data_IF_097780680516
#
_entry.id   IF_097780680516
#
_cell.length_a   1.000
_cell.length_b   1.000
_cell.length_c   1.000
_cell.angle_alpha   90.00
_cell.angle_beta   90.00
_cell.angle_gamma   90.00
#
_symmetry.space_group_name_H-M   'P 1'
#
loop_
_entity.id
_entity.type
_entity.pdbx_description
1 polymer ?
#
# COMPACT_ATOMS: atom_id res chain seq x y z
N UNK A 1 52.99 -3.77 -17.70
CA UNK A 1 52.86 -4.94 -18.48
C UNK A 1 51.65 -5.72 -18.35
N UNK A 2 52.09 -5.71 -19.83
CA UNK A 2 50.11 -5.94 -20.33
C UNK A 2 49.65 -7.88 -20.22
N UNK A 3 49.06 -7.92 -19.05
CA UNK A 3 48.21 -9.61 -18.96
C UNK A 3 47.10 -9.47 -20.16
N UNK A 4 47.46 -10.00 -21.45
CA UNK A 4 46.40 -10.65 -22.37
C UNK A 4 45.76 -12.02 -21.67
N UNK A 5 44.86 -12.22 -21.05
CA UNK A 5 44.02 -12.84 -20.67
C UNK A 5 43.58 -14.02 -22.02
N UNK A 6 44.88 -15.02 -22.57
CA UNK A 6 43.81 -15.98 -23.58
C UNK A 6 42.27 -16.26 -23.11
N UNK A 7 41.59 -16.11 -23.46
CA UNK A 7 40.26 -17.18 -23.12
C UNK A 7 40.39 -18.56 -24.38
N UNK A 8 40.77 -19.41 -23.48
CA UNK A 8 41.13 -20.70 -24.33
C UNK A 8 39.38 -20.89 -24.60
N UNK A 9 38.64 -21.51 -25.60
CA UNK A 9 37.27 -21.84 -26.00
C UNK A 9 37.84 -23.01 -26.38
N UNK A 10 36.90 -24.31 -25.51
CA UNK A 10 37.20 -25.74 -25.64
C UNK A 10 35.99 -25.87 -26.50
N UNK A 11 35.96 -26.62 -27.52
CA UNK A 11 34.41 -26.48 -28.72
C UNK A 11 33.78 -27.67 -27.91
N UNK A 12 32.36 -27.70 -27.82
CA UNK A 12 31.49 -28.37 -27.01
C UNK A 12 31.58 -29.91 -27.68
N UNK A 13 31.69 -31.05 -26.51
CA UNK A 13 31.43 -32.54 -27.39
C UNK A 13 29.88 -32.57 -27.85
N UNK A 14 29.70 -33.15 -29.09
CA UNK A 14 28.96 -33.65 -30.01
C UNK A 14 27.38 -33.55 -29.04
N UNK A 15 27.17 -33.75 -27.89
CA UNK A 15 25.84 -33.79 -27.45
C UNK A 15 25.90 -32.66 -26.45
N UNK A 16 25.30 -31.56 -26.23
CA UNK A 16 24.76 -30.91 -25.38
C UNK A 16 25.78 -30.51 -24.22
N UNK A 17 26.44 -29.81 -24.64
CA UNK A 17 27.58 -29.16 -23.21
C UNK A 17 27.51 -27.85 -23.42
N UNK A 18 27.50 -27.74 -21.82
CA UNK A 18 27.42 -26.51 -21.14
C UNK A 18 28.92 -26.10 -21.87
N UNK A 19 28.99 -24.69 -22.05
CA UNK A 19 30.27 -24.48 -22.55
C UNK A 19 31.13 -23.44 -21.02
N UNK A 20 32.18 -24.49 -20.59
CA UNK A 20 32.38 -24.16 -19.76
C UNK A 20 34.08 -23.37 -20.02
N UNK A 21 34.17 -21.97 -19.81
CA UNK A 21 35.15 -21.48 -19.74
C UNK A 21 36.33 -21.28 -18.77
N UNK A 22 37.15 -22.24 -19.16
CA UNK A 22 38.41 -22.35 -18.30
C UNK A 22 39.13 -21.30 -18.62
N UNK A 23 39.09 -20.35 -17.61
CA UNK A 23 40.48 -19.13 -17.63
C UNK A 23 41.14 -19.95 -16.73
N UNK A 24 42.77 -19.82 -17.22
CA UNK A 24 43.97 -20.42 -17.25
C UNK A 24 44.30 -19.66 -15.19
N UNK A 25 43.11 -19.29 -14.85
CA UNK A 25 43.44 -18.85 -13.49
C UNK A 25 43.99 -19.87 -12.70
N UNK A 26 44.08 -21.35 -12.89
CA UNK A 26 44.32 -22.49 -11.26
C UNK A 26 45.43 -21.68 -11.09
N UNK A 27 46.24 -20.72 -11.77
CA UNK A 27 47.82 -20.58 -11.85
C UNK A 27 47.72 -19.18 -11.23
N UNK A 28 46.64 -18.75 -10.55
CA UNK A 28 46.31 -17.66 -10.36
C UNK A 28 46.18 -17.87 -8.68
N UNK A 29 45.08 -18.98 -8.43
CA UNK A 29 44.68 -19.01 -7.03
C UNK A 29 45.92 -19.00 -6.45
N UNK A 30 47.58 -19.53 -6.61
CA UNK A 30 48.16 -19.32 -5.72
C UNK A 30 49.13 -18.27 -5.22
N UNK A 31 48.66 -16.89 -6.46
CA UNK A 31 49.37 -15.87 -6.11
C UNK A 31 48.05 -14.83 -6.19
N UNK A 32 46.92 -14.97 -5.57
CA UNK A 32 45.66 -14.36 -5.81
C UNK A 32 45.20 -14.63 -3.98
N UNK A 33 46.18 -13.93 -3.06
CA UNK A 33 45.98 -13.86 -1.65
C UNK A 33 44.90 -12.34 -1.01
N UNK A 34 44.77 -12.69 -0.47
CA UNK A 34 43.26 -11.65 -0.08
C UNK A 34 43.72 -10.32 0.47
N UNK A 35 45.34 -10.39 0.54
CA UNK A 35 45.77 -9.44 0.34
C UNK A 35 46.21 -8.88 -0.71
N UNK A 36 46.71 -9.48 -2.10
CA UNK A 36 46.80 -8.92 -3.34
C UNK A 36 45.36 -8.57 -3.93
N UNK A 37 44.60 -9.14 -3.70
CA UNK A 37 42.82 -8.75 -4.38
C UNK A 37 42.51 -7.48 -3.65
N UNK A 38 42.93 -7.31 -2.74
CA UNK A 38 42.68 -5.98 -1.64
C UNK A 38 43.39 -4.69 -2.71
N UNK A 39 44.78 -5.09 -2.67
CA UNK A 39 45.91 -4.54 -3.95
C UNK A 39 45.16 -3.99 -4.95
N UNK A 40 44.55 -4.86 -5.58
CA UNK A 40 44.00 -4.69 -6.99
C UNK A 40 42.94 -3.87 -6.99
N UNK A 41 42.07 -4.38 -6.00
CA UNK A 41 40.57 -3.71 -5.58
C UNK A 41 41.40 -2.10 -5.09
N UNK A 42 41.63 -1.93 -4.52
CA UNK A 42 42.04 -0.54 -3.74
C UNK A 42 43.27 0.30 -5.29
N UNK A 43 43.70 -0.31 -5.87
CA UNK A 43 44.28 0.28 -7.10
C UNK A 43 43.34 0.62 -8.08
N UNK A 44 42.43 -0.22 -8.48
CA UNK A 44 41.53 -0.14 -9.50
C UNK A 44 40.10 0.87 -9.55
N UNK A 45 39.44 1.13 -7.94
CA UNK A 45 38.14 0.93 -7.31
C UNK A 45 38.25 2.71 -8.13
N UNK A 46 38.83 3.33 -8.14
CA UNK A 46 38.97 4.79 -8.02
C UNK A 46 38.81 4.93 -10.29
N UNK A 47 39.14 3.88 -10.70
CA UNK A 47 39.40 3.64 -12.22
C UNK A 47 38.26 2.93 -12.88
N UNK A 48 37.74 2.26 -12.22
CA UNK A 48 36.83 1.29 -12.57
C UNK A 48 35.18 2.07 -12.06
N UNK A 49 34.79 3.25 -12.58
CA UNK A 49 33.60 3.74 -12.29
C UNK A 49 32.99 3.92 -13.15
N UNK A 50 31.56 3.18 -12.97
CA UNK A 50 30.06 3.22 -13.61
C UNK A 50 29.90 4.65 -14.13
N UNK A 51 30.32 5.87 -12.93
CA UNK A 51 29.66 6.81 -13.73
C UNK A 51 30.52 7.64 -14.24
N UNK A 52 30.92 7.20 -15.29
CA UNK A 52 31.85 7.82 -16.22
C UNK A 52 31.42 8.63 -17.44
N UNK A 53 30.25 7.84 -17.75
CA UNK A 53 29.18 8.42 -18.68
C UNK A 53 28.37 9.97 -18.01
N UNK A 54 28.98 10.93 -17.60
CA UNK A 54 28.29 11.95 -18.34
C UNK A 54 27.63 12.49 -19.26
N UNK A 55 26.38 12.55 -19.41
CA UNK A 55 25.66 12.98 -20.63
C UNK A 55 26.17 14.00 -21.31
N UNK A 56 27.09 13.61 -22.41
CA UNK A 56 27.80 14.03 -23.21
C UNK A 56 26.42 15.26 -23.97
N UNK A 57 24.98 14.79 -23.85
CA UNK A 57 24.32 15.48 -24.88
C UNK A 57 24.20 15.31 -25.98
N UNK A 58 24.60 14.48 -27.14
CA UNK A 58 25.25 14.23 -27.84
C UNK A 58 25.47 12.87 -28.72
N UNK A 59 24.85 11.95 -28.12
CA UNK A 59 24.49 10.85 -28.35
C UNK A 59 23.50 9.81 -28.47
N UNK A 60 23.30 8.64 -29.13
CA UNK A 60 21.92 7.68 -29.43
C UNK A 60 22.24 6.49 -28.28
N UNK A 61 23.10 6.67 -27.08
CA UNK A 61 23.57 6.06 -26.50
C UNK A 61 22.41 5.47 -25.37
N UNK A 62 21.92 4.52 -25.31
CA UNK A 62 20.60 4.05 -24.55
C UNK A 62 21.09 4.28 -23.14
N UNK A 63 20.09 4.84 -22.40
CA UNK A 63 19.82 4.67 -20.91
C UNK A 63 19.65 3.34 -20.46
N UNK A 64 20.13 3.42 -19.03
CA UNK A 64 19.81 2.10 -18.32
C UNK A 64 19.61 2.71 -16.60
N UNK A 65 18.52 2.39 -16.14
CA UNK A 65 18.47 2.68 -14.56
C UNK A 65 18.47 1.39 -13.79
N UNK A 66 19.57 1.38 -13.24
CA UNK A 66 19.42 -0.08 -12.22
C UNK A 66 18.99 0.71 -11.20
N UNK A 67 18.20 0.05 -10.36
CA UNK A 67 17.63 0.22 -8.98
C UNK A 67 17.79 -1.23 -8.27
N UNK A 68 17.93 -0.73 -6.92
CA UNK A 68 17.94 -1.87 -5.88
C UNK A 68 16.95 -1.06 -4.90
N UNK A 69 16.73 -1.31 -4.04
CA UNK A 69 15.86 -1.00 -2.72
C UNK A 69 16.93 -0.66 -1.97
N UNK A 70 16.64 0.45 -2.15
CA UNK A 70 17.66 1.45 -0.68
C UNK A 70 17.41 1.15 0.68
N UNK A 71 18.31 0.68 1.68
CA UNK A 71 18.17 0.52 2.99
C UNK A 71 17.70 1.20 4.42
N UNK A 72 16.90 0.36 5.49
CA UNK A 72 17.03 1.55 6.18
C UNK A 72 18.26 1.67 7.12
N UNK A 73 18.67 2.43 7.51
CA UNK A 73 19.89 2.80 8.15
C UNK A 73 19.57 2.82 9.98
N UNK A 74 18.84 1.06 10.28
CA UNK A 74 18.97 0.57 11.46
C UNK A 74 20.11 0.15 12.08
N UNK A 75 21.17 0.28 11.34
CA UNK A 75 22.42 -0.33 12.11
C UNK A 75 23.36 -0.72 11.10
N UNK A 76 24.16 -1.90 10.90
CA UNK A 76 25.37 -2.09 10.05
C UNK A 76 24.77 -2.85 8.99
N UNK A 77 25.77 -3.08 7.58
CA UNK A 77 25.11 -3.76 6.70
C UNK A 77 25.29 -4.99 6.96
N UNK A 78 24.04 -5.97 6.82
CA UNK A 78 24.16 -7.68 6.82
C UNK A 78 24.77 -8.44 5.31
N UNK A 79 25.28 -9.54 5.24
CA UNK A 79 24.86 -10.11 3.88
C UNK A 79 24.15 -9.89 2.76
N UNK A 80 22.70 -10.01 3.74
CA UNK A 80 21.86 -9.79 2.75
C UNK A 80 21.58 -8.78 1.74
N UNK A 81 22.33 -6.78 2.17
CA UNK A 81 22.30 -5.91 2.06
C UNK A 81 23.32 -6.35 0.58
N UNK A 82 24.33 -6.95 1.24
CA UNK A 82 25.83 -7.18 0.20
C UNK A 82 25.56 -8.53 -1.05
N UNK A 83 24.23 -8.82 -0.71
CA UNK A 83 23.65 -9.75 -2.04
C UNK A 83 22.91 -8.49 -2.86
N UNK A 84 22.24 -8.04 -2.54
CA UNK A 84 21.64 -7.49 -3.47
C UNK A 84 22.29 -5.94 -4.16
N UNK A 85 23.37 -5.28 -3.44
CA UNK A 85 23.75 -4.75 -3.90
C UNK A 85 25.01 -4.53 -4.91
N UNK A 86 25.66 -6.16 -4.75
CA UNK A 86 26.75 -6.62 -5.11
C UNK A 86 25.70 -6.82 -7.18
N UNK A 87 24.86 -7.59 -6.51
CA UNK A 87 23.53 -8.44 -8.17
C UNK A 87 23.59 -6.27 -8.60
N UNK A 88 22.93 -5.35 -7.92
CA UNK A 88 22.93 -4.45 -8.85
C UNK A 88 24.18 -3.69 -9.65
N UNK A 89 25.27 -4.13 -8.77
CA UNK A 89 26.20 -3.12 -9.21
C UNK A 89 26.95 -4.03 -10.59
N UNK A 90 26.68 -5.46 -10.21
CA UNK A 90 27.10 -6.56 -11.41
C UNK A 90 26.07 -5.87 -12.67
N UNK A 91 25.11 -5.72 -12.84
CA UNK A 91 24.38 -5.55 -14.04
C UNK A 91 24.83 -3.91 -14.25
N UNK A 92 24.78 -2.76 -13.45
CA UNK A 92 25.61 -1.51 -13.53
C UNK A 92 26.64 -1.49 -14.30
N UNK A 93 27.78 -2.57 -14.21
CA UNK A 93 29.01 -2.62 -14.61
C UNK A 93 28.67 -3.45 -16.00
N UNK A 94 27.99 -4.33 -16.04
CA UNK A 94 27.88 -4.78 -17.51
C UNK A 94 27.15 -4.01 -18.58
N UNK A 95 26.52 -3.32 -18.07
CA UNK A 95 25.52 -2.51 -19.27
C UNK A 95 26.52 -1.05 -19.17
N UNK A 96 27.08 -0.97 -18.53
CA UNK A 96 28.28 0.61 -18.69
C UNK A 96 28.92 -0.23 -19.83
N UNK A 97 29.70 -1.21 -19.25
CA UNK A 97 31.02 -1.62 -20.32
C UNK A 97 30.32 -2.14 -21.74
N UNK A 98 28.93 -2.52 -21.68
CA UNK A 98 27.95 -2.62 -23.56
C UNK A 98 28.03 -1.48 -24.05
N UNK A 99 28.29 0.04 -23.38
CA UNK A 99 28.48 1.43 -23.93
C UNK A 99 26.60 2.32 -23.71
N UNK A 100 26.22 1.41 -22.72
CA UNK A 100 24.89 2.23 -22.31
C UNK A 100 25.02 2.90 -21.14
N UNK A 101 24.25 4.43 -20.71
CA UNK A 101 24.57 5.24 -20.47
C UNK A 101 23.54 4.70 -19.12
N UNK A 102 24.50 4.39 -17.72
CA UNK A 102 23.90 3.91 -16.65
C UNK A 102 23.60 4.36 -15.29
N UNK A 103 22.38 5.10 -14.88
CA UNK A 103 22.14 5.67 -13.39
C UNK A 103 21.82 4.49 -12.83
N UNK A 104 22.42 4.18 -11.60
CA UNK A 104 22.47 3.27 -10.22
C UNK A 104 22.68 4.37 -9.03
N UNK A 105 21.72 4.48 -8.70
CA UNK A 105 21.38 5.75 -7.23
C UNK A 105 21.30 5.03 -6.33
N UNK A 106 21.61 5.98 -5.46
CA UNK A 106 21.31 5.03 -3.65
C UNK A 106 21.05 6.21 -2.82
N UNK A 107 19.81 5.80 -1.41
CA UNK A 107 19.94 6.66 -0.73
C UNK A 107 19.36 5.97 0.53
N UNK A 108 18.48 6.34 1.33
CA UNK A 108 18.46 5.84 2.70
C UNK A 108 16.58 6.05 3.14
N UNK A 109 16.18 4.69 3.43
CA UNK A 109 14.69 4.87 4.25
C UNK A 109 15.20 5.30 5.58
N UNK A 110 14.88 6.68 5.70
CA UNK A 110 15.43 6.85 7.15
C UNK A 110 14.72 6.89 8.20
N UNK A 111 13.23 7.20 7.70
CA UNK A 111 12.14 7.28 8.66
C UNK A 111 11.53 6.25 9.07
N UNK A 112 10.46 6.07 9.96
CA UNK A 112 9.61 4.83 10.27
C UNK A 112 9.67 4.14 11.37
N UNK A 113 9.40 2.93 11.67
CA UNK A 113 9.40 2.44 13.11
C UNK A 113 11.01 1.77 13.21
N UNK A 114 11.89 0.97 12.28
CA UNK A 114 12.86 0.78 12.52
C UNK A 114 13.61 1.49 13.08
N UNK A 115 14.28 2.45 12.35
CA UNK A 115 15.00 3.59 13.16
C UNK A 115 14.74 4.40 14.76
N UNK A 116 13.33 4.43 14.95
CA UNK A 116 12.96 5.12 15.94
C UNK A 116 13.49 3.87 17.56
N UNK A 117 12.42 2.59 17.00
CA UNK A 117 12.77 1.73 17.77
C UNK A 117 14.06 1.67 18.28
N UNK A 118 14.92 1.26 17.33
CA UNK A 118 16.58 1.19 17.36
C UNK A 118 17.24 1.98 18.39
N UNK A 119 17.26 3.43 17.95
CA UNK A 119 17.13 5.01 18.31
C UNK A 119 16.60 4.60 20.34
N UNK A 120 15.22 4.24 20.53
CA UNK A 120 15.07 4.03 21.63
C UNK A 120 15.84 2.90 22.62
N UNK A 121 15.98 1.63 21.80
CA UNK A 121 16.87 0.75 22.32
C UNK A 121 18.40 1.28 22.88
N UNK A 122 18.97 2.53 22.19
CA UNK A 122 20.16 2.41 22.46
C UNK A 122 20.66 3.84 23.31
N UNK A 123 18.55 4.70 23.36
CA UNK A 123 18.77 5.63 24.31
C UNK A 123 19.30 7.29 23.48
N UNK A 124 19.35 7.08 22.29
CA UNK A 124 20.12 8.18 21.30
C UNK A 124 18.80 8.87 20.92
N UNK A 125 18.75 10.40 20.24
CA UNK A 125 17.71 10.58 19.54
C UNK A 125 17.56 9.75 17.86
N UNK A 126 16.57 9.35 17.50
CA UNK A 126 16.10 9.24 16.14
C UNK A 126 17.20 9.64 15.08
N UNK A 127 16.76 11.08 15.04
CA UNK A 127 17.72 11.68 13.76
C UNK A 127 18.97 11.90 13.55
N UNK A 128 19.73 11.67 15.39
CA UNK A 128 21.13 11.30 15.35
C UNK A 128 21.63 9.89 15.12
N UNK A 129 20.70 8.79 15.37
CA UNK A 129 21.04 7.27 15.38
C UNK A 129 20.92 7.21 13.59
N UNK A 130 19.96 7.68 13.33
CA UNK A 130 19.86 7.83 11.72
C UNK A 130 21.03 8.07 10.88
N UNK A 131 21.86 9.36 11.42
CA UNK A 131 22.06 9.80 10.58
C UNK A 131 23.88 9.34 10.97
N UNK A 132 24.19 8.56 11.74
CA UNK A 132 25.63 7.98 12.26
C UNK A 132 25.53 6.85 10.88
N UNK A 133 23.92 6.01 11.36
CA UNK A 133 23.92 5.10 10.64
C UNK A 133 24.07 4.70 9.36
N UNK A 134 23.56 5.99 8.33
CA UNK A 134 23.95 6.53 7.19
C UNK A 134 25.26 6.67 6.95
N UNK A 135 25.98 7.47 7.63
CA UNK A 135 27.05 7.71 7.47
C UNK A 135 27.98 6.14 7.61
N UNK A 136 28.21 5.51 8.81
CA UNK A 136 28.58 4.24 8.75
C UNK A 136 28.30 3.27 7.92
N UNK A 137 27.00 3.08 7.75
CA UNK A 137 26.75 2.50 5.99
C UNK A 137 27.35 2.87 4.59
N UNK A 138 27.41 3.77 4.49
CA UNK A 138 27.75 4.69 3.38
C UNK A 138 29.66 4.38 3.51
N UNK A 139 30.37 4.44 4.09
CA UNK A 139 31.89 3.93 4.37
C UNK A 139 31.55 2.11 4.12
N UNK A 140 30.45 1.53 4.94
CA UNK A 140 30.66 0.06 4.10
C UNK A 140 30.50 -0.33 2.84
N UNK A 141 29.35 0.62 2.13
CA UNK A 141 28.90 0.23 0.83
C UNK A 141 30.18 0.79 -0.40
N UNK A 142 31.21 1.44 -0.01
CA UNK A 142 32.09 2.45 -0.28
C UNK A 142 33.48 1.42 -0.02
N UNK A 143 33.03 0.22 1.12
CA UNK A 143 34.87 -0.39 1.33
C UNK A 143 34.15 -1.47 0.43
N UNK A 144 33.26 -2.20 0.13
CA UNK A 144 32.97 -3.45 -0.89
C UNK A 144 32.92 -2.92 -2.40
N UNK A 145 33.58 -1.74 -2.45
CA UNK A 145 33.69 -1.87 -3.97
C UNK A 145 32.35 -1.30 -5.08
N UNK A 146 30.68 -1.30 -4.23
CA UNK A 146 30.13 -1.02 -5.12
C UNK A 146 29.83 0.65 -5.08
N UNK A 147 29.39 0.65 -6.38
CA UNK A 147 29.15 2.08 -7.11
C UNK A 147 28.04 2.51 -7.32
N UNK A 148 27.76 3.75 -6.84
CA UNK A 148 26.30 4.28 -6.76
C UNK A 148 26.91 5.76 -7.00
N UNK A 149 25.77 6.61 -7.62
CA UNK A 149 25.76 8.02 -7.99
C UNK A 149 25.48 8.36 -7.16
N UNK A 150 26.34 8.95 -5.82
CA UNK A 150 26.26 9.41 -4.43
C UNK A 150 25.82 10.85 -4.86
N UNK A 151 26.21 11.66 -5.86
CA UNK A 151 25.78 12.91 -6.04
C UNK A 151 23.91 13.08 -6.21
N UNK A 152 23.27 12.08 -6.18
CA UNK A 152 21.99 11.30 -5.96
C UNK A 152 21.44 11.20 -4.84
N UNK A 153 22.30 11.27 -3.84
CA UNK A 153 22.01 10.47 -2.26
C UNK A 153 20.71 11.27 -1.88
N UNK A 154 19.78 10.44 -1.38
CA UNK A 154 18.39 11.01 -0.45
C UNK A 154 18.73 10.09 1.04
N UNK A 155 17.99 10.96 1.71
CA UNK A 155 17.67 10.18 2.88
C UNK A 155 15.67 10.58 3.18
N UNK A 156 15.21 9.67 3.27
CA UNK A 156 13.57 9.86 3.38
C UNK A 156 13.17 10.75 4.60
N UNK A 157 13.92 10.94 5.64
CA UNK A 157 14.22 11.48 6.73
C UNK A 157 14.28 13.03 6.64
N UNK A 158 15.08 13.62 5.26
CA UNK A 158 15.60 14.84 5.79
C UNK A 158 14.43 15.99 4.99
N UNK A 159 14.08 17.40 5.56
CA UNK A 159 13.15 18.04 5.18
C UNK A 159 12.97 18.04 3.44
N UNK A 160 14.48 18.49 3.01
CA UNK A 160 14.45 18.72 1.25
C UNK A 160 13.94 17.30 0.62
N UNK A 161 13.56 16.31 1.34
CA UNK A 161 12.68 15.35 0.79
C UNK A 161 11.37 15.61 1.23
N UNK A 162 10.52 14.86 2.58
CA UNK A 162 9.45 14.65 2.97
C UNK A 162 8.84 16.25 2.43
N UNK A 163 9.07 17.01 2.46
CA UNK A 163 8.20 17.92 1.76
C UNK A 163 7.60 18.18 0.71
N UNK A 164 8.03 16.94 -0.14
CA UNK A 164 7.32 16.59 -1.71
C UNK A 164 6.21 15.76 -1.38
N UNK A 165 7.12 14.42 0.27
CA UNK A 165 5.64 13.66 0.19
C UNK A 165 4.47 14.11 0.75
N UNK A 166 4.78 15.64 1.42
CA UNK A 166 3.98 16.46 2.09
C UNK A 166 2.70 17.06 0.91
N UNK A 167 3.62 17.68 0.12
CA UNK A 167 3.09 18.63 -1.39
C UNK A 167 1.88 17.32 -1.85
N UNK A 168 2.57 16.08 -2.23
CA UNK A 168 1.46 15.22 -2.76
C UNK A 168 0.58 14.79 -1.88
N UNK A 169 0.88 14.65 -0.48
CA UNK A 169 -0.63 14.08 -0.14
C UNK A 169 -1.48 15.36 0.24
N UNK A 170 -1.17 17.00 -0.13
CA UNK A 170 -2.16 18.08 -0.21
C UNK A 170 -2.90 17.75 -1.72
N UNK A 171 -2.02 17.39 -2.62
CA UNK A 171 -2.50 17.36 -3.90
C UNK A 171 -3.62 16.38 -4.31
N UNK A 172 -3.40 14.41 -3.45
CA UNK A 172 -4.41 13.48 -3.22
C UNK A 172 -5.01 14.14 -2.37
N UNK A 173 -5.29 15.10 -1.54
CA UNK A 173 -6.17 15.27 -1.20
C UNK A 173 -7.29 16.10 -1.44
N UNK A 174 -6.86 17.23 -2.20
CA UNK A 174 -7.67 18.09 -2.98
C UNK A 174 -8.28 17.69 -4.22
N UNK A 175 -7.54 16.14 -4.49
CA UNK A 175 -7.94 15.52 -5.86
C UNK A 175 -9.36 14.36 -5.12
N UNK A 176 -9.27 14.16 -3.32
CA UNK A 176 -10.32 13.30 -2.70
C UNK A 176 -9.82 12.18 -3.13
N UNK A 177 -8.49 11.77 -2.98
CA UNK A 177 -7.89 10.72 -2.77
C UNK A 177 -7.61 10.43 -1.71
N UNK A 178 -7.26 11.52 -0.75
CA UNK A 178 -6.90 10.99 0.52
C UNK A 178 -8.10 11.65 1.51
N UNK A 179 -8.40 11.13 2.44
CA UNK A 179 -9.21 11.55 3.48
C UNK A 179 -9.33 10.47 5.43
N UNK A 180 -10.20 11.60 6.13
CA UNK A 180 -10.18 10.79 7.19
C UNK A 180 -11.37 10.40 7.37
N UNK A 181 -11.28 8.98 7.90
CA UNK A 181 -12.23 8.46 8.80
C UNK A 181 -12.53 7.78 10.08
N UNK A 182 -12.98 7.35 10.55
CA UNK A 182 -13.17 6.67 11.94
C UNK A 182 -13.14 5.64 11.48
N UNK A 183 -12.16 4.63 12.04
CA UNK A 183 -12.25 3.66 11.83
C UNK A 183 -11.49 2.28 12.37
N UNK A 184 -11.90 0.90 12.64
CA UNK A 184 -10.81 0.14 13.23
C UNK A 184 -9.73 0.03 12.52
N UNK A 185 -8.66 0.21 13.68
CA UNK A 185 -7.24 -0.03 13.77
C UNK A 185 -6.68 -1.39 14.07
N UNK A 186 -5.57 -1.66 13.05
CA UNK A 186 -4.66 -2.75 13.87
C UNK A 186 -3.85 -2.21 14.73
N UNK A 187 -4.04 -2.43 16.30
CA UNK A 187 -2.97 -1.88 17.25
C UNK A 187 -2.39 -2.88 17.60
N UNK A 188 -0.84 -2.32 17.41
CA UNK A 188 0.24 -2.73 18.37
C UNK A 188 0.18 -2.27 19.65
N UNK A 189 0.12 -2.97 20.81
CA UNK A 189 0.30 -3.13 22.32
C UNK A 189 1.36 -2.62 22.14
N UNK A 190 2.81 -3.51 22.02
CA UNK A 190 3.94 -3.54 22.23
C UNK A 190 4.79 -1.94 21.27
N UNK A 191 4.63 -1.80 20.40
CA UNK A 191 4.66 -0.66 19.42
C UNK A 191 3.87 0.58 19.71
N UNK A 192 3.15 -0.07 20.37
CA UNK A 192 2.00 1.18 20.81
C UNK A 192 1.65 2.49 19.12
N UNK A 193 1.90 1.51 18.34
CA UNK A 193 1.01 2.20 16.83
C UNK A 193 -0.08 1.30 15.98
N UNK A 194 -0.64 1.88 15.23
CA UNK A 194 -1.38 1.54 14.45
C UNK A 194 -0.22 1.25 13.13
N UNK A 195 -0.94 -0.33 12.76
CA UNK A 195 -0.45 -0.97 11.29
C UNK A 195 -1.70 -0.98 10.71
N UNK A 196 -1.38 -0.72 9.12
CA UNK A 196 -1.91 -1.06 7.85
C UNK A 196 -2.52 -2.87 7.78
N UNK A 197 -3.20 -2.92 7.05
CA UNK A 197 -3.36 -4.40 7.34
C UNK A 197 -2.02 -4.79 6.24
N UNK A 198 -1.20 -4.53 5.31
CA UNK A 198 -0.22 -5.54 4.63
C UNK A 198 0.89 -5.11 6.04
N UNK A 199 0.81 -4.85 7.28
CA UNK A 199 2.24 -5.18 8.67
C UNK A 199 1.09 -6.21 9.65
N UNK A 200 0.46 -6.97 9.22
CA UNK A 200 -0.66 -7.90 10.12
C UNK A 200 -0.53 -8.94 9.00
N UNK A 201 0.31 -9.92 9.93
CA UNK A 201 0.16 -11.62 9.40
C UNK A 201 -1.00 -12.57 9.64
N UNK A 202 -1.44 -13.06 9.01
CA UNK A 202 -2.19 -14.61 8.75
C UNK A 202 -2.22 -14.80 9.94
N UNK A 203 -1.45 -14.36 11.42
CA UNK A 203 -2.20 -14.94 12.85
C UNK A 203 -2.86 -13.90 13.36
N UNK A 204 -2.72 -12.75 12.48
CA UNK A 204 -3.13 -11.72 13.54
C UNK A 204 -1.82 -11.00 13.98
N UNK A 205 -0.88 -11.05 13.44
CA UNK A 205 0.21 -10.54 14.83
C UNK A 205 0.75 -8.96 13.33
N UNK A 206 1.50 -8.30 15.06
CA UNK A 206 2.09 -7.15 13.77
C UNK A 206 3.59 -8.18 13.52
N UNK A 207 3.89 -8.12 12.43
CA UNK A 207 4.90 -8.31 11.35
C UNK A 207 6.50 -8.21 11.99
N UNK A 208 5.71 -7.42 12.93
CA UNK A 208 7.51 -7.10 13.66
C UNK A 208 7.43 -7.19 14.88
N UNK A 209 6.57 -6.88 15.67
CA UNK A 209 6.92 -7.24 17.19
C UNK A 209 6.21 -8.69 17.78
N UNK A 210 5.75 -9.47 16.61
CA UNK A 210 4.77 -10.20 17.04
C UNK A 210 3.82 -10.59 18.34
N UNK A 211 3.52 -9.45 18.19
CA UNK A 211 2.26 -9.21 19.61
C UNK A 211 1.38 -9.07 19.09
N UNK A 212 -0.07 -10.07 19.08
CA UNK A 212 -1.57 -10.34 18.82
C UNK A 212 -1.69 -8.38 18.68
N UNK A 213 -2.84 -8.55 17.32
CA UNK A 213 -3.00 -6.74 17.46
C UNK A 213 -4.26 -6.61 18.15
N UNK A 214 -4.29 -5.82 18.83
CA UNK A 214 -6.09 -5.55 18.98
C UNK A 214 -6.92 -4.57 18.24
N UNK A 215 -8.04 -4.22 18.24
CA UNK A 215 -8.94 -3.34 17.37
C UNK A 215 -9.24 -2.78 18.17
N UNK A 216 -8.52 -1.25 18.15
CA UNK A 216 -9.35 -0.03 18.85
C UNK A 216 -9.56 1.39 17.47
N UNK A 217 -10.65 1.80 17.94
CA UNK A 217 -11.53 2.91 17.49
C UNK A 217 -10.18 4.05 17.37
N UNK A 218 -10.31 4.62 16.09
CA UNK A 218 -9.10 5.99 15.91
C UNK A 218 -9.42 6.88 14.64
N UNK A 219 -9.68 8.41 14.84
CA UNK A 219 -9.98 8.60 13.55
C UNK A 219 -8.19 8.67 12.57
N UNK A 220 -8.03 7.92 11.58
CA UNK A 220 -6.86 7.52 10.58
C UNK A 220 -7.51 8.42 9.51
N UNK A 221 -6.32 8.95 8.61
CA UNK A 221 -5.98 9.40 7.49
C UNK A 221 -5.38 7.79 6.45
N UNK A 222 -6.37 7.89 5.17
CA UNK A 222 -6.86 6.97 4.69
C UNK A 222 -6.24 7.51 3.09
N UNK A 223 -5.46 6.75 1.85
CA UNK A 223 -5.61 7.12 0.75
C UNK A 223 -6.59 6.09 0.29
N UNK A 224 -7.37 6.38 -0.87
CA UNK A 224 -8.16 5.89 -1.48
C UNK A 224 -8.01 5.25 -2.49
N UNK A 225 -7.37 3.92 -2.45
CA UNK A 225 -6.29 2.50 -3.17
C UNK A 225 -7.44 1.75 -3.87
N UNK A 226 -8.98 1.88 -2.83
CA UNK A 226 -9.81 1.06 -3.92
C UNK A 226 -10.52 1.81 -5.02
N UNK A 227 -9.96 3.43 -5.40
CA UNK A 227 -10.64 4.17 -6.63
C UNK A 227 -9.87 3.53 -7.79
N UNK A 228 -8.39 3.21 -7.41
CA UNK A 228 -7.20 2.75 -8.56
C UNK A 228 -7.29 1.10 -8.71
N UNK A 229 -8.22 0.53 -7.66
CA UNK A 229 -8.16 -0.93 -8.09
C UNK A 229 -8.23 -1.54 -9.20
N UNK A 230 -8.89 -0.86 -10.50
CA UNK A 230 -9.20 -1.46 -11.24
C UNK A 230 -8.02 -1.60 -12.31
N UNK A 231 -7.15 -0.10 -12.56
CA UNK A 231 -6.64 0.41 -13.41
C UNK A 231 -5.29 -0.54 -12.49
N UNK A 232 -4.86 -0.62 -11.23
CA UNK A 232 -3.72 -1.40 -10.62
C UNK A 232 -3.89 -2.83 -10.98
N UNK A 233 -5.03 -3.68 -10.91
CA UNK A 233 -5.33 -4.95 -11.50
C UNK A 233 -5.03 -5.02 -13.12
N UNK A 234 -5.71 -4.43 -13.96
CA UNK A 234 -5.81 -4.46 -15.55
C UNK A 234 -3.79 -3.83 -15.81
N UNK A 235 -3.45 -3.38 -15.13
CA UNK A 235 -2.03 -3.01 -15.03
C UNK A 235 -0.96 -4.22 -14.97
N UNK A 236 -1.68 -4.99 -13.84
CA UNK A 236 -0.81 -6.59 -14.35
C UNK A 236 -0.53 -7.25 -15.11
N UNK A 237 -1.73 -7.00 -16.39
CA UNK A 237 -1.50 -7.71 -17.71
C UNK A 237 -0.28 -6.96 -18.40
N UNK A 238 0.66 -6.13 -18.24
CA UNK A 238 1.51 -5.19 -18.79
C UNK A 238 2.65 -6.11 -19.43
N UNK A 239 2.70 -6.22 -21.19
CA UNK A 239 3.48 -7.14 -21.51
C UNK A 239 5.11 -6.70 -20.71
N UNK A 240 5.10 -5.50 -20.33
CA UNK A 240 6.44 -5.37 -19.83
C UNK A 240 6.34 -5.84 -18.43
N UNK A 241 5.95 -6.58 -17.67
CA UNK A 241 5.90 -7.39 -16.53
C UNK A 241 6.42 -8.87 -16.78
N UNK A 242 6.73 -9.13 -18.06
CA UNK A 242 7.01 -11.00 -18.34
C UNK A 242 7.80 -11.31 -17.39
N UNK A 243 8.90 -10.89 -17.12
CA UNK A 243 9.64 -10.91 -15.46
C UNK A 243 9.29 -11.01 -13.99
N UNK A 244 8.04 -10.53 -14.23
CA UNK A 244 7.80 -10.60 -12.72
C UNK A 244 6.50 -11.11 -12.57
N UNK A 245 6.00 -12.39 -13.47
CA UNK A 245 4.89 -13.41 -13.27
C UNK A 245 4.58 -13.98 -11.86
N UNK A 246 5.66 -13.73 -10.74
CA UNK A 246 5.38 -14.52 -8.93
C UNK A 246 4.58 -13.27 -8.16
N UNK A 247 5.54 -12.37 -8.77
CA UNK A 247 4.94 -10.75 -8.10
C UNK A 247 3.60 -10.14 -8.74
N UNK A 248 3.03 -10.21 -10.09
CA UNK A 248 1.73 -10.68 -10.89
C UNK A 248 1.13 -11.06 -9.67
N UNK A 249 1.47 -12.62 -9.76
CA UNK A 249 0.29 -13.58 -9.13
C UNK A 249 -0.15 -13.26 -7.49
N UNK A 250 1.07 -12.55 -6.87
CA UNK A 250 0.57 -12.37 -5.67
C UNK A 250 -0.30 -10.67 -5.79
N UNK A 251 0.20 -10.09 -5.82
CA UNK A 251 -0.53 -8.73 -6.10
C UNK A 251 -2.07 -8.63 -6.62
N UNK A 252 -2.37 -9.63 -7.89
CA UNK A 252 -3.70 -10.00 -8.18
C UNK A 252 -4.44 -10.74 -6.93
N UNK A 253 -4.10 -11.54 -6.11
CA UNK A 253 -4.06 -12.28 -5.34
C UNK A 253 -5.07 -11.03 -4.35
N UNK A 254 -3.87 -10.29 -4.03
CA UNK A 254 -4.21 -9.21 -3.39
C UNK A 254 -5.27 -8.46 -3.70
N UNK A 255 -5.14 -7.65 -4.39
CA UNK A 255 -5.80 -6.70 -5.06
C UNK A 255 -7.48 -7.66 -5.31
N UNK A 256 -7.17 -8.49 -5.76
CA UNK A 256 -8.55 -9.28 -6.11
C UNK A 256 -9.02 -8.98 -7.04
N UNK A 257 -9.95 -9.92 -8.02
CA UNK A 257 -10.62 -9.14 -9.04
C UNK A 257 -11.89 -7.87 -8.70
N UNK A 258 -11.47 -7.09 -9.19
CA UNK A 258 -12.38 -5.81 -9.52
C UNK A 258 -13.88 -5.82 -9.75
N UNK A 259 -14.90 -7.05 -9.35
CA UNK A 259 -16.12 -7.77 -9.98
C UNK A 259 -17.29 -6.99 -8.93
N UNK A 260 -16.65 -5.94 -8.18
CA UNK A 260 -18.24 -5.07 -7.51
C UNK A 260 -17.49 -3.79 -7.65
N UNK A 261 -18.79 -3.19 -6.42
CA UNK A 261 -18.06 -1.42 -6.62
C UNK A 261 -18.56 -0.74 -5.12
N UNK A 262 -18.25 -0.47 -4.22
CA UNK A 262 -17.98 0.13 -2.60
C UNK A 262 -18.35 1.34 -2.74
N UNK A 263 -19.52 1.86 -2.24
CA UNK A 263 -20.13 3.16 -1.90
C UNK A 263 -19.72 3.67 -0.17
N UNK A 264 -19.53 4.69 0.57
CA UNK A 264 -19.80 5.48 1.61
C UNK A 264 -21.12 5.95 1.69
N UNK A 265 -21.57 5.51 2.60
CA UNK A 265 -22.93 5.59 2.50
C UNK A 265 -23.24 6.69 4.19
N UNK A 266 -24.11 7.80 4.01
CA UNK A 266 -24.08 8.39 5.27
C UNK A 266 -24.70 7.85 6.61
N UNK A 267 -23.94 7.79 7.65
CA UNK A 267 -24.75 6.87 8.89
C UNK A 267 -25.51 7.98 10.05
N UNK A 268 -26.64 7.68 9.88
CA UNK A 268 -28.03 8.39 10.46
C UNK A 268 -28.20 7.77 11.62
N UNK A 269 -28.01 8.20 13.15
CA UNK A 269 -28.27 7.51 14.35
C UNK A 269 -29.73 7.26 14.61
N UNK A 270 -29.53 6.00 15.29
CA UNK A 270 -31.28 5.43 15.68
C UNK A 270 -31.84 6.18 16.56
N UNK A 271 -31.81 7.18 16.95
CA UNK A 271 -32.51 8.01 17.83
C UNK A 271 -33.30 9.45 16.93
N UNK A 272 -32.90 9.49 15.80
CA UNK A 272 -33.37 10.28 15.08
C UNK A 272 -32.41 12.29 14.93
N UNK A 273 -31.38 11.66 16.04
CA UNK A 273 -30.81 13.42 16.50
C UNK A 273 -29.99 13.27 14.89
N UNK A 274 -29.97 14.71 14.24
CA UNK A 274 -29.10 14.77 13.16
C UNK A 274 -27.98 15.34 13.77
N UNK A 275 -26.79 14.53 13.37
CA UNK A 275 -25.38 14.93 13.60
C UNK A 275 -25.28 16.43 12.95
N UNK A 276 -24.95 17.62 13.27
CA UNK A 276 -24.92 18.92 12.58
C UNK A 276 -24.19 18.47 11.07
N UNK A 277 -24.64 18.54 10.10
CA UNK A 277 -23.73 19.05 8.72
C UNK A 277 -22.81 20.00 8.51
N UNK A 278 -22.39 20.36 9.53
CA UNK A 278 -20.96 21.66 9.54
C UNK A 278 -19.63 20.75 9.35
N UNK A 279 -19.83 19.43 9.20
CA UNK A 279 -18.52 18.88 8.32
C UNK A 279 -19.20 18.57 6.93
N UNK A 280 -19.83 19.18 6.17
CA UNK A 280 -20.02 18.89 4.63
C UNK A 280 -19.51 19.92 4.29
N UNK A 281 -19.64 21.05 4.98
CA UNK A 281 -19.11 22.18 3.74
C UNK A 281 -17.44 22.21 3.69
N UNK A 282 -16.22 21.49 4.22
CA UNK A 282 -15.11 21.75 3.84
C UNK A 282 -14.91 20.24 2.38
N UNK A 283 -15.19 21.24 1.57
CA UNK A 283 -14.10 20.34 -0.08
C UNK A 283 -13.78 19.13 0.74
N UNK A 284 -14.25 18.14 0.19
CA UNK A 284 -13.31 16.59 0.36
C UNK A 284 -14.03 15.90 1.31
N UNK A 285 -14.99 14.57 0.85
CA UNK A 285 -15.71 14.14 1.23
C UNK A 285 -15.25 13.29 2.78
N UNK A 286 -14.86 13.78 4.04
CA UNK A 286 -14.29 13.00 4.89
C UNK A 286 -14.93 13.80 6.14
N UNK A 287 -16.15 13.70 6.52
CA UNK A 287 -16.78 13.78 8.12
C UNK A 287 -17.34 12.48 8.47
N UNK A 288 -16.48 12.02 9.70
CA UNK A 288 -16.94 11.02 10.50
C UNK A 288 -18.07 9.92 10.31
N UNK A 289 -19.03 10.08 9.37
CA UNK A 289 -20.40 9.52 9.65
C UNK A 289 -20.39 8.80 8.06
N UNK A 290 -19.65 7.76 7.56
CA UNK A 290 -19.87 7.11 6.61
C UNK A 290 -19.45 5.73 6.99
N UNK A 291 -20.51 4.38 6.34
CA UNK A 291 -20.51 3.11 6.10
C UNK A 291 -20.19 3.13 4.58
N UNK A 292 -18.75 2.30 4.72
CA UNK A 292 -18.37 1.98 3.84
C UNK A 292 -19.25 -0.05 3.71
N UNK A 293 -20.13 0.05 2.41
CA UNK A 293 -20.58 -1.16 1.65
C UNK A 293 -20.23 -1.57 0.13
N UNK A 294 -19.63 -2.39 0.20
CA UNK A 294 -19.28 -3.51 -0.99
C UNK A 294 -20.92 -3.99 -1.62
N UNK A 295 -20.64 -4.05 -3.00
CA UNK A 295 -21.52 -4.86 -3.95
C UNK A 295 -20.95 -5.10 -4.80
N UNK A 296 -21.20 -6.58 -5.32
CA UNK A 296 -20.98 -7.56 -6.23
C UNK A 296 -21.97 -6.75 -7.78
N UNK A 297 -20.99 -6.48 -8.34
CA UNK A 297 -21.20 -6.47 -9.87
C UNK A 297 -23.16 -6.29 -10.25
N UNK A 298 -23.79 -7.65 -10.18
CA UNK A 298 -24.90 -7.88 -10.58
C UNK A 298 -25.70 -7.23 -9.33
N UNK A 299 -25.65 -7.11 -7.98
CA UNK A 299 -26.00 -6.40 -7.23
C UNK A 299 -26.22 -4.89 -6.81
N UNK A 300 -25.40 -3.87 -8.06
CA UNK A 300 -25.39 -3.20 -8.17
C UNK A 300 -26.90 -2.11 -7.77
N UNK A 301 -27.60 -2.60 -9.12
CA UNK A 301 -29.05 -2.28 -9.33
C UNK A 301 -29.88 -2.22 -7.59
N UNK A 302 -29.69 -3.17 -6.75
CA UNK A 302 -30.68 -3.05 -5.40
C UNK A 302 -30.14 -1.62 -5.03
N UNK A 303 -28.97 -1.07 -4.87
CA UNK A 303 -29.13 -0.12 -3.97
C UNK A 303 -29.82 1.28 -4.51
N UNK A 304 -30.13 1.26 -6.05
CA UNK A 304 -31.27 2.08 -6.61
C UNK A 304 -33.35 1.28 -6.27
N UNK A 305 -33.23 0.70 -5.82
CA UNK A 305 -34.66 -0.21 -5.45
C UNK A 305 -34.92 -0.51 -4.08
N UNK A 306 -36.13 0.23 -3.88
CA UNK A 306 -35.66 0.40 -2.23
C UNK A 306 -36.11 -0.52 -1.84
N UNK A 307 -37.62 -1.17 -2.16
CA UNK A 307 -38.45 -2.11 -1.09
C UNK A 307 -37.85 -3.34 -0.27
N UNK A 308 -37.71 -3.17 0.85
CA UNK A 308 -37.28 -4.57 1.83
C UNK A 308 -35.79 -5.16 1.68
N UNK A 309 -35.01 -3.43 2.00
CA UNK A 309 -33.91 -3.31 1.62
C UNK A 309 -33.02 -3.23 3.03
N UNK A 310 -32.54 -3.77 3.59
CA UNK A 310 -31.81 -3.38 5.00
C UNK A 310 -30.21 -3.96 4.95
N UNK A 311 -29.40 -3.01 5.73
CA UNK A 311 -27.83 -3.58 6.19
C UNK A 311 -27.78 -4.54 6.83
N UNK A 312 -27.36 -6.12 7.03
CA UNK A 312 -26.71 -6.45 7.68
C UNK A 312 -24.94 -6.34 7.97
N UNK A 313 -25.08 -6.57 9.21
CA UNK A 313 -23.47 -6.61 10.14
C UNK A 313 -23.26 -7.28 11.18
N UNK A 314 -22.02 -7.79 11.14
CA UNK A 314 -21.76 -8.76 12.44
C UNK A 314 -21.69 -8.41 13.60
N UNK A 315 -21.56 -8.75 14.67
CA UNK A 315 -21.66 -8.81 15.86
C UNK A 315 -20.22 -7.31 16.65
N UNK A 316 -19.34 -7.98 15.89
CA UNK A 316 -17.79 -7.63 16.04
C UNK A 316 -18.12 -6.29 15.20
N UNK A 317 -18.59 -6.11 14.79
CA UNK A 317 -19.08 -4.43 14.46
C UNK A 317 -18.31 -3.13 14.27
N UNK A 318 -18.03 -2.52 13.97
CA UNK A 318 -18.09 -0.64 14.51
C UNK A 318 -19.26 -0.40 15.23
N UNK A 319 -20.18 -0.38 14.51
CA UNK A 319 -21.16 0.06 14.96
C UNK A 319 -21.89 -0.61 16.15
N UNK A 320 -22.17 -1.98 16.46
CA UNK A 320 -22.46 -2.67 17.76
C UNK A 320 -21.43 -2.53 18.63
N UNK A 321 -20.20 -2.54 19.02
CA UNK A 321 -19.16 -2.24 19.78
C UNK A 321 -19.83 -1.44 21.20
N UNK A 322 -20.60 -0.07 20.67
CA UNK A 322 -20.90 0.56 21.96
C UNK A 322 -22.45 0.88 22.38
N UNK A 323 -23.40 -0.02 21.87
CA UNK A 323 -24.82 -0.30 21.82
C UNK A 323 -25.29 -1.31 23.03
N UNK A 324 -25.65 -0.96 24.02
CA UNK A 324 -26.80 -2.22 24.89
C UNK A 324 -27.54 -3.20 24.31
N UNK A 325 -26.99 -4.38 24.52
CA UNK A 325 -27.29 -5.32 24.73
C UNK A 325 -28.57 -5.47 24.26
N UNK A 326 -29.35 -6.09 22.84
CA UNK A 326 -30.90 -6.21 22.57
C UNK A 326 -31.09 -5.84 22.05
N UNK A 327 -30.81 -4.18 21.25
CA UNK A 327 -31.46 -3.62 19.74
C UNK A 327 -30.48 -4.29 18.63
N UNK A 328 -31.42 -4.76 17.88
CA UNK A 328 -31.53 -5.54 16.48
C UNK A 328 -31.39 -4.43 15.71
N UNK A 329 -31.63 -3.36 15.61
CA UNK A 329 -31.25 -2.27 14.83
C UNK A 329 -30.15 -1.33 15.38
N UNK A 330 -28.98 -1.22 15.20
CA UNK A 330 -27.88 -0.54 15.40
C UNK A 330 -28.09 1.21 14.38
N UNK A 331 -28.62 1.25 13.78
CA UNK A 331 -28.49 3.09 12.82
C UNK A 331 -29.57 2.41 11.34
N UNK A 332 -29.41 4.00 11.07
CA UNK A 332 -29.93 3.78 9.65
C UNK A 332 -28.35 4.08 8.59
N UNK A 333 -28.56 4.12 6.91
CA UNK A 333 -28.06 4.76 6.49
C UNK A 333 -28.86 5.83 5.71
N UNK A 334 -28.45 6.86 5.31
CA UNK A 334 -29.49 7.47 4.10
C UNK A 334 -28.62 7.16 2.52
N UNK A 335 -29.58 6.51 1.67
CA UNK A 335 -29.63 5.91 0.35
C UNK A 335 -29.56 7.41 -0.42
N UNK A 336 -28.24 7.74 -1.43
CA UNK A 336 -28.29 8.75 -1.52
C UNK A 336 -29.18 9.03 -3.23
N UNK A 337 -29.53 7.41 -3.44
CA UNK A 337 -30.00 7.38 -4.84
C UNK A 337 -31.76 7.33 -4.73
N UNK A 338 -32.21 7.01 -3.52
CA UNK A 338 -33.80 6.91 -3.37
C UNK A 338 -34.78 7.83 -2.14
N UNK A 339 -33.16 8.63 -1.83
CA UNK A 339 -33.33 9.59 -0.37
C UNK A 339 -33.74 8.54 0.87
N UNK A 340 -33.87 7.40 1.11
CA UNK A 340 -34.60 6.68 1.50
C UNK A 340 -33.73 6.04 2.85
N UNK A 341 -34.23 6.14 3.81
CA UNK A 341 -33.46 5.45 5.07
C UNK A 341 -33.33 3.46 4.88
N UNK A 342 -31.82 3.37 4.86
CA UNK A 342 -32.02 1.80 4.80
C UNK A 342 -31.53 1.39 6.35
N UNK A 343 -32.11 0.73 6.91
CA UNK A 343 -31.86 0.24 8.27
C UNK A 343 -30.87 -0.90 8.58
N UNK A 344 -29.79 -0.66 9.74
CA UNK A 344 -28.65 -1.34 9.63
C UNK A 344 -29.13 -2.47 11.14
N UNK A 345 -28.97 -3.78 10.65
CA UNK A 345 -29.16 -5.07 11.22
C UNK A 345 -28.17 -5.96 12.17
N UNK A 346 -28.10 -6.29 13.07
CA UNK A 346 -27.00 -7.51 13.64
C UNK A 346 -27.22 -8.71 13.45
N UNK A 347 -26.46 -9.28 12.17
CA UNK A 347 -26.67 -10.62 12.23
C UNK A 347 -25.00 -11.56 11.71
N UNK A 348 -25.08 -12.53 13.10
CA UNK A 348 -23.56 -13.38 11.81
C UNK A 348 -24.09 -14.27 11.62
N UNK A 349 -25.58 -14.48 11.52
CA UNK A 349 -25.78 -15.41 10.33
C UNK A 349 -26.24 -15.33 9.09
N UNK A 350 -26.28 -14.18 8.71
CA UNK A 350 -25.80 -13.43 7.15
C UNK A 350 -24.50 -14.13 6.55
N UNK A 351 -24.46 -14.62 5.02
CA UNK A 351 -23.35 -14.46 4.51
C UNK A 351 -22.78 -13.48 4.21
N UNK A 352 -21.62 -13.37 4.38
CA UNK A 352 -21.01 -11.98 3.77
C UNK A 352 -19.96 -12.56 2.92
N UNK A 353 -19.56 -11.50 2.34
CA UNK A 353 -18.45 -11.68 1.22
C UNK A 353 -16.97 -11.58 1.77
N UNK A 354 -16.19 -12.02 1.42
CA UNK A 354 -15.16 -12.22 1.59
C UNK A 354 -14.44 -10.99 2.25
N UNK A 355 -13.65 -11.12 3.38
CA UNK A 355 -12.87 -9.69 4.06
C UNK A 355 -14.60 -8.56 4.16
N UNK A 356 -15.52 -8.82 4.40
CA UNK A 356 -16.37 -8.06 4.12
C UNK A 356 -17.75 -7.90 5.55
N UNK A 357 -17.64 -7.21 7.29
CA UNK A 357 -18.24 -7.32 7.87
C UNK A 357 -19.85 -6.83 7.85
N UNK A 358 -20.14 -6.26 6.18
CA UNK A 358 -21.56 -5.56 5.96
C UNK A 358 -21.62 -6.00 4.73
N UNK A 359 -23.19 -6.04 4.25
CA UNK A 359 -23.69 -6.51 3.55
C UNK A 359 -24.91 -5.88 3.08
N UNK A 360 -25.80 -5.76 2.08
CA UNK A 360 -26.66 -5.10 1.37
C UNK A 360 -27.91 -6.16 1.18
N UNK A 361 -29.12 -6.55 2.04
CA UNK A 361 -29.75 -7.66 1.97
C UNK A 361 -31.04 -7.41 1.97
N UNK A 362 -31.31 -8.22 0.82
CA UNK A 362 -32.97 -8.38 0.85
C UNK A 362 -33.41 -9.45 1.50
N UNK A 363 -34.78 -9.22 1.79
CA UNK A 363 -35.39 -10.46 2.18
C UNK A 363 -35.71 -12.02 1.58
N UNK A 364 -34.98 -12.13 0.29
CA UNK A 364 -35.09 -12.61 -1.11
C UNK A 364 -33.88 -13.70 -0.85
N UNK A 365 -32.97 -13.05 -0.25
CA UNK A 365 -31.32 -13.64 -0.13
C UNK A 365 -31.42 -15.14 0.48
N UNK A 366 -31.77 -14.79 1.29
CA UNK A 366 -31.76 -16.06 2.44
C UNK A 366 -33.00 -16.42 3.13
N UNK A 367 -32.95 -17.29 3.92
CA UNK A 367 -33.99 -17.74 5.15
C UNK A 367 -33.82 -16.96 6.31
N UNK A 368 -32.86 -16.10 6.64
CA UNK A 368 -32.12 -15.29 7.41
C UNK A 368 -32.42 -14.03 7.23
N UNK A 369 -32.29 -13.45 6.17
CA UNK A 369 -32.47 -12.39 5.60
C UNK A 369 -34.45 -12.11 5.74
N UNK A 370 -34.89 -13.60 5.13
CA UNK A 370 -36.39 -13.15 5.17
C UNK A 370 -36.90 -13.25 6.96
N UNK A 371 -36.36 -14.01 7.41
CA UNK A 371 -36.52 -13.73 8.82
C UNK A 371 -36.18 -12.59 9.62
N UNK A 372 -35.06 -12.18 9.57
CA UNK A 372 -34.53 -10.40 9.64
C UNK A 372 -35.42 -9.51 9.27
N UNK A 373 -36.12 -9.35 7.81
CA UNK A 373 -37.36 -8.49 7.33
C UNK A 373 -38.37 -9.02 7.80
N UNK A 374 -38.68 -10.05 7.91
CA UNK A 374 -40.30 -9.99 8.75
C UNK A 374 -40.12 -9.42 10.17
N UNK A 375 -39.02 -10.29 11.13
CA UNK A 375 -39.22 -9.63 12.56
C UNK A 375 -39.16 -7.76 12.22
N UNK A 376 -38.62 -7.30 11.83
CA UNK A 376 -38.80 -5.81 11.51
C UNK A 376 -39.75 -5.28 10.24
N UNK A 377 -40.58 -5.94 10.26
CA UNK A 377 -41.23 -5.09 9.20
C UNK A 377 -41.09 -4.34 8.11
N UNK A 378 -40.15 -4.94 7.63
CA UNK A 378 -38.78 -4.81 6.40
C UNK A 378 -39.86 -5.18 5.12
N UNK A 379 -41.12 -6.27 5.18
CA UNK A 379 -41.18 -6.92 3.73
C UNK A 379 -41.88 -6.10 3.22
N UNK A 380 -41.84 -5.66 2.08
CA UNK A 380 -42.72 -5.39 0.90
C UNK A 380 -43.87 -5.16 1.01
N UNK A 381 -44.38 -4.21 1.63
CA UNK A 381 -45.41 -3.85 1.73
C UNK A 381 -46.38 -2.85 -0.03
N UNK A 382 -46.69 -3.94 -0.73
CA UNK A 382 -47.21 -3.74 -2.22
C UNK A 382 -47.71 -2.41 -2.58
N UNK A 383 -48.02 -1.46 -1.64
CA UNK A 383 -48.87 -0.28 -1.67
C UNK A 383 -48.35 1.20 -1.25
N UNK A 384 -46.82 0.84 -0.57
CA UNK A 384 -45.94 1.94 -0.46
C UNK A 384 -44.51 2.20 -1.17
N UNK A 385 -45.12 1.39 -2.40
CA UNK A 385 -43.99 2.22 -3.22
C UNK A 385 -44.64 3.93 -3.56
N UNK A 386 -43.94 4.73 -2.59
CA UNK A 386 -43.32 6.28 -2.25
C UNK A 386 -43.21 6.43 -4.17
N UNK A 387 -43.40 7.80 -4.15
CA UNK A 387 -43.36 8.38 -5.61
C UNK A 387 -41.55 8.15 -6.14
N UNK A 388 -41.39 6.97 -6.68
CA UNK A 388 -40.05 6.82 -6.94
C UNK A 388 -39.65 6.35 -8.20
N UNK A 389 -40.30 7.35 -8.86
CA UNK A 389 -40.17 6.77 -10.97
C UNK A 389 -39.55 6.57 -11.60
N UNK A 390 -38.04 6.56 -10.86
CA UNK A 390 -36.48 6.41 -11.74
C UNK A 390 -36.13 5.37 -11.41
N UNK A 391 -36.03 4.11 -11.74
CA UNK A 391 -35.62 2.91 -11.60
C UNK A 391 -34.00 3.26 -12.57
N UNK A 392 -32.99 2.83 -11.88
CA UNK A 392 -31.56 3.81 -12.00
C UNK A 392 -30.73 2.27 -12.72
N UNK A 393 -30.32 2.56 -13.48
CA UNK A 393 -29.16 1.76 -13.95
C UNK A 393 -27.82 1.20 -13.21
N UNK A 394 -27.19 0.56 -13.21
CA UNK A 394 -25.66 0.13 -13.09
C UNK A 394 -24.94 1.39 -13.17
N UNK A 395 -24.72 1.55 -14.54
CA UNK A 395 -23.94 2.90 -15.15
C UNK A 395 -24.04 4.55 -14.32
N UNK A 396 -25.63 4.40 -14.01
CA UNK A 396 -26.42 5.91 -13.82
C UNK A 396 -26.04 5.40 -11.83
N UNK A 397 -25.94 4.99 -11.10
CA UNK A 397 -25.36 4.62 -10.18
C UNK A 397 -24.11 4.87 -9.91
N UNK A 398 -23.26 4.15 -10.73
CA UNK A 398 -21.81 4.20 -10.71
C UNK A 398 -21.39 5.74 -10.89
N UNK A 399 -22.28 6.62 -12.00
CA UNK A 399 -21.32 7.37 -12.58
C UNK A 399 -22.22 8.68 -11.07
N UNK A 400 -22.94 8.72 -10.68
CA UNK A 400 -23.60 9.78 -9.51
C UNK A 400 -23.08 9.33 -8.47
N UNK A 401 -22.72 8.08 -8.25
CA UNK A 401 -21.60 7.61 -6.64
C UNK A 401 -20.21 8.71 -6.91
N UNK A 402 -19.73 8.48 -8.09
CA UNK A 402 -18.43 9.70 -8.73
C UNK A 402 -18.86 10.45 -8.36
N UNK A 403 -19.41 11.31 -9.50
CA UNK A 403 -19.80 12.51 -9.43
C UNK A 403 -20.22 13.14 -7.42
N UNK A 404 -20.44 12.37 -7.23
CA UNK A 404 -20.83 12.76 -5.48
C UNK A 404 -19.54 12.31 -4.71
N UNK A 405 -18.74 11.73 -5.10
CA UNK A 405 -17.78 11.37 -4.28
C UNK A 405 -17.71 10.26 -3.23
N UNK A 406 -18.90 9.85 -3.31
CA UNK A 406 -19.13 8.40 -2.56
C UNK A 406 -18.65 6.97 -2.86
N UNK A 407 -17.66 7.01 -3.87
CA UNK A 407 -17.43 6.01 -4.20
C UNK A 407 -18.01 5.16 -5.57
N UNK A 408 -18.60 4.33 -5.95
CA UNK A 408 -18.59 3.46 -7.38
C UNK A 408 -17.79 3.60 -8.48
N UNK A 409 -16.61 3.13 -7.41
CA UNK A 409 -14.92 2.54 -8.96
C UNK A 409 -14.88 0.61 -8.66
N UNK A 410 -15.08 0.05 -9.80
CA UNK A 410 -14.48 -1.03 -10.03
C UNK A 410 -13.56 -1.64 -8.45
N UNK A 411 -14.11 -2.73 -7.17
CA UNK A 411 -13.33 -2.77 -6.48
C UNK A 411 -13.42 -4.37 -6.15
N UNK A 412 -12.56 -5.03 -5.37
CA UNK A 412 -12.90 -6.48 -4.83
C UNK A 412 -13.71 -6.26 -3.63
N UNK A 413 -14.00 -7.44 -3.27
CA UNK A 413 -14.71 -7.44 -2.02
C UNK A 413 -13.26 -6.96 -0.81
N UNK A 414 -12.20 -7.55 -1.28
CA UNK A 414 -11.01 -7.79 -0.42
C UNK A 414 -10.17 -6.56 -0.05
N UNK A 415 -9.98 -5.72 -1.09
CA UNK A 415 -9.63 -4.78 -1.24
C UNK A 415 -9.73 -3.91 -0.17
N UNK A 416 -8.77 -2.80 0.42
CA UNK A 416 -8.98 -1.74 1.86
C UNK A 416 -8.60 -0.41 0.92
N UNK A 417 -8.80 0.60 0.90
CA UNK A 417 -8.39 2.15 1.53
C UNK A 417 -7.02 1.78 2.53
N UNK A 418 -5.75 2.45 1.68
CA UNK A 418 -4.34 2.39 2.73
C UNK A 418 -4.74 3.15 3.93
N UNK A 419 -4.56 2.66 5.08
CA UNK A 419 -3.96 3.51 6.36
C UNK A 419 -3.05 4.33 6.44
N UNK A 420 -2.20 5.67 6.31
CA UNK A 420 -1.22 6.02 6.08
C UNK A 420 -0.72 6.99 7.37
N UNK A 421 -2.11 6.78 8.36
CA UNK A 421 -1.50 7.78 10.05
C UNK A 421 -1.07 7.19 10.42
N UNK A 422 -0.25 7.53 11.67
CA UNK A 422 1.54 6.73 12.59
C UNK A 422 1.30 7.65 13.45
N UNK A 423 0.74 6.68 14.75
CA UNK A 423 1.12 7.50 16.15
C UNK A 423 2.38 7.65 16.55
N UNK A 424 3.57 8.14 15.62
CA UNK A 424 4.87 8.30 16.06
C UNK A 424 5.52 9.13 15.65
N UNK A 425 6.79 9.35 16.39
CA UNK A 425 7.28 10.71 16.13
C UNK A 425 8.44 10.81 15.10
N UNK A 426 9.14 10.29 14.68
CA UNK A 426 10.20 9.63 13.51
C UNK A 426 9.14 8.93 11.99
N UNK A 427 8.51 9.83 11.41
CA UNK A 427 7.52 9.89 10.33
C UNK A 427 7.34 11.41 9.59
N UNK A 428 7.26 11.64 8.36
CA UNK A 428 6.54 12.73 7.74
C UNK A 428 5.36 12.98 8.58
N UNK A 429 5.48 14.19 8.83
CA UNK A 429 4.32 15.11 9.42
C UNK A 429 3.06 15.04 8.47
N UNK A 430 2.32 14.42 8.83
CA UNK A 430 1.18 15.11 7.48
C UNK A 430 0.25 16.52 7.61
N UNK A 431 0.75 16.86 6.63
CA UNK A 431 0.51 18.52 6.57
C UNK A 431 -1.01 19.24 6.35
N UNK A 432 -1.81 18.86 7.35
CA UNK A 432 -3.24 19.14 7.98
C UNK A 432 -3.14 19.78 9.24
N UNK A 433 -4.18 20.56 9.45
CA UNK A 433 -4.24 21.88 10.49
C UNK A 433 -5.63 21.93 11.02
N UNK A 434 -5.80 21.54 11.76
CA UNK A 434 -7.61 21.20 12.40
C UNK A 434 -8.03 22.89 13.66
N UNK A 435 -9.24 23.32 12.67
CA UNK A 435 -9.37 24.60 13.30
C UNK A 435 -10.73 24.45 14.26
N UNK A 436 -10.80 24.18 15.31
CA UNK A 436 -12.34 23.98 16.18
C UNK A 436 -13.36 24.75 15.43
N UNK A 437 -13.15 25.92 14.69
CA UNK A 437 -14.27 26.83 13.92
C UNK A 437 -14.26 26.51 12.50
N UNK A 438 -13.56 25.69 11.79
CA UNK A 438 -13.67 25.00 10.33
C UNK A 438 -13.03 23.52 9.86
N UNK A 439 -12.92 23.01 11.01
CA UNK A 439 -12.48 21.23 11.20
C UNK A 439 -11.01 21.41 11.00
#
# INVERSE_FOLDING_TARGET
MTLLVKLRVVPPAPWGGIIRLFSNMDLLKEHLTDEVKLKIESKYKDRISVNRSRDNGTGDNLKYYVLSMFPYPSGALHMGHVRVYTISDTLARYHALTGKQVFQPMGWDGFGLPAENAAHENAIDPAQWTRENIAAMKQQMEGFGCQFNWESELATCEPAYYKWTQALFLDMYRAGLVYRKEAFVNWDPVDKTVLADEQVDSEGRSWRSGAKVERRTLSQWFVRTTQLAKDLYDGLSDPLLEDWKDIVYLQRHWIGEPNGVSFDLELEPADGTNVSPAAAAAGGGGGSNFLNVWLAEERIGLIGNQAGTFIGVKSGHFLVKNKSEGSAVVGFVRNPFTRCRIPILVSDCIEYDAGREEKLCLASDGPEETKLSRQHGLDVDSNNRGDYSKQWSKEEICTFAQKSRIGGYPVSSKLRDWLISRQRYWGTPIPMVHCGSYG
#
